data_IF_018214463051
#
_entry.id   IF_018214463051
#
_cell.length_a   1.000
_cell.length_b   1.000
_cell.length_c   1.000
_cell.angle_alpha   90.00
_cell.angle_beta   90.00
_cell.angle_gamma   90.00
#
_symmetry.space_group_name_H-M   'P 1'
#
loop_
_entity.id
_entity.type
_entity.pdbx_description
1 polymer ?
#
# COMPACT_ATOMS: atom_id res chain seq x y z
N UNK A 1 54.10 21.47 -26.78
CA UNK A 1 54.84 20.52 -25.64
C UNK A 1 53.39 19.54 -25.25
N UNK A 2 53.15 18.29 -25.79
CA UNK A 2 52.32 17.53 -25.15
C UNK A 2 52.81 16.49 -24.10
N UNK A 3 52.20 16.47 -23.06
CA UNK A 3 52.77 15.59 -22.10
C UNK A 3 51.17 15.27 -20.94
N UNK A 4 51.23 13.94 -20.79
CA UNK A 4 50.11 12.84 -21.56
C UNK A 4 49.46 12.36 -20.18
N UNK A 5 48.36 12.25 -19.48
CA UNK A 5 47.89 11.84 -18.87
C UNK A 5 46.30 12.04 -18.35
N UNK A 6 46.17 11.55 -19.71
CA UNK A 6 43.96 10.56 -19.38
C UNK A 6 44.74 9.44 -18.96
N UNK A 7 43.43 9.44 -18.04
CA UNK A 7 42.42 8.18 -18.19
C UNK A 7 41.30 8.78 -18.02
N UNK A 8 40.63 8.71 -19.38
CA UNK A 8 40.19 7.95 -20.32
C UNK A 8 39.03 7.08 -19.32
N UNK A 9 37.61 7.49 -19.79
CA UNK A 9 36.63 7.38 -18.81
C UNK A 9 36.33 5.38 -19.22
N UNK A 10 36.43 5.20 -18.29
CA UNK A 10 35.88 3.47 -17.86
C UNK A 10 34.53 3.44 -18.13
N UNK A 11 34.78 2.78 -19.71
CA UNK A 11 33.30 2.32 -20.33
C UNK A 11 32.60 0.98 -19.71
N UNK A 12 31.83 1.04 -18.70
CA UNK A 12 31.14 -0.31 -17.54
C UNK A 12 30.58 -0.83 -19.14
N UNK A 13 30.50 -1.08 -19.70
CA UNK A 13 30.17 -1.68 -20.51
C UNK A 13 29.23 -3.56 -20.41
N UNK A 14 28.46 -3.56 -19.34
CA UNK A 14 28.04 -4.73 -18.72
C UNK A 14 27.28 -5.60 -19.77
N UNK A 15 27.72 -5.59 -21.18
CA UNK A 15 27.46 -6.71 -22.22
C UNK A 15 28.24 -7.24 -23.00
N UNK A 16 29.32 -7.20 -22.28
CA UNK A 16 30.47 -8.11 -23.56
C UNK A 16 30.64 -9.14 -22.51
N UNK A 17 30.26 -9.70 -21.78
CA UNK A 17 30.27 -11.70 -21.48
C UNK A 17 29.69 -12.54 -21.79
N UNK A 18 29.04 -11.96 -22.61
CA UNK A 18 27.87 -12.88 -23.53
C UNK A 18 28.73 -13.67 -24.63
N UNK A 19 29.51 -13.55 -25.49
CA UNK A 19 29.85 -13.74 -26.83
C UNK A 19 31.19 -14.99 -27.02
N UNK A 20 32.04 -15.69 -26.01
CA UNK A 20 32.69 -16.26 -25.81
C UNK A 20 31.92 -17.60 -25.86
N UNK A 21 31.13 -18.29 -25.43
CA UNK A 21 30.56 -19.39 -25.31
C UNK A 21 29.93 -20.05 -26.49
N UNK A 22 29.27 -19.35 -27.51
CA UNK A 22 28.66 -20.06 -28.68
C UNK A 22 29.27 -20.58 -29.67
N UNK A 23 30.42 -21.54 -29.23
CA UNK A 23 31.40 -22.36 -30.06
C UNK A 23 30.46 -23.85 -29.95
N UNK A 24 29.60 -24.19 -31.08
CA UNK A 24 28.92 -25.02 -31.32
C UNK A 24 29.61 -26.47 -31.21
N UNK A 25 29.66 -27.64 -31.15
CA UNK A 25 30.85 -28.49 -31.25
C UNK A 25 31.44 -28.84 -33.41
N UNK A 26 32.31 -29.09 -33.15
CA UNK A 26 33.02 -28.78 -34.47
C UNK A 26 32.02 -29.99 -35.32
N UNK A 27 32.03 -29.88 -36.73
CA UNK A 27 30.86 -31.08 -37.40
C UNK A 27 32.24 -32.34 -37.23
N UNK A 28 31.33 -33.17 -37.38
CA UNK A 28 31.91 -34.59 -36.91
C UNK A 28 32.75 -34.54 -38.03
N UNK A 29 34.05 -34.96 -38.06
CA UNK A 29 34.90 -35.25 -39.54
C UNK A 29 34.65 -36.57 -40.34
N UNK A 30 34.37 -37.03 -41.37
CA UNK A 30 33.90 -37.47 -42.18
C UNK A 30 34.89 -39.53 -41.78
N UNK A 31 34.00 -40.15 -41.12
CA UNK A 31 34.64 -41.29 -40.85
C UNK A 31 34.52 -42.17 -41.97
N UNK A 32 36.06 -42.13 -42.63
CA UNK A 32 36.28 -42.74 -43.24
C UNK A 32 35.94 -44.43 -42.95
N UNK A 33 35.43 -44.86 -44.24
CA UNK A 33 34.60 -46.02 -44.43
C UNK A 33 35.69 -47.18 -44.00
N UNK A 34 36.06 -47.60 -42.54
CA UNK A 34 36.90 -48.35 -42.59
C UNK A 34 36.06 -49.98 -43.05
N UNK A 35 35.31 -50.12 -43.34
CA UNK A 35 34.62 -52.02 -43.97
C UNK A 35 35.39 -51.79 -44.99
N UNK A 36 36.38 -52.84 -45.21
CA UNK A 36 36.72 -53.60 -46.43
C UNK A 36 36.02 -54.50 -47.03
N UNK A 37 35.09 -54.47 -48.07
CA UNK A 37 34.14 -55.29 -48.73
C UNK A 37 35.56 -56.27 -49.17
N UNK A 38 35.53 -57.66 -48.64
CA UNK A 38 36.74 -58.66 -48.86
C UNK A 38 37.00 -59.88 -48.01
N UNK A 39 35.83 -59.73 -47.05
CA UNK A 39 36.38 -61.03 -45.96
C UNK A 39 34.87 -61.99 -46.21
N UNK A 40 35.14 -62.32 -47.48
CA UNK A 40 34.22 -63.95 -47.72
C UNK A 40 34.79 -65.05 -46.64
N UNK A 41 34.15 -64.88 -45.20
CA UNK A 41 34.31 -65.82 -44.24
C UNK A 41 33.38 -67.13 -44.96
N UNK A 42 34.12 -68.10 -45.74
CA UNK A 42 33.60 -69.09 -45.91
C UNK A 42 33.16 -70.35 -45.02
N UNK A 43 31.81 -70.00 -44.22
CA UNK A 43 31.44 -70.90 -42.97
C UNK A 43 31.19 -72.27 -43.78
N UNK A 44 31.76 -73.69 -43.35
CA UNK A 44 31.31 -74.51 -43.88
C UNK A 44 30.13 -75.02 -43.68
N UNK A 45 29.49 -76.33 -44.01
CA UNK A 45 28.02 -76.30 -44.28
C UNK A 45 27.64 -77.23 -42.70
N UNK A 46 26.97 -76.40 -41.87
CA UNK A 46 26.99 -77.25 -40.62
C UNK A 46 27.22 -76.30 -38.87
N UNK A 47 26.91 -75.00 -39.42
CA UNK A 47 27.30 -74.02 -38.37
C UNK A 47 25.93 -73.42 -38.04
N UNK A 48 24.68 -73.57 -37.94
CA UNK A 48 23.93 -72.89 -37.18
C UNK A 48 24.28 -71.55 -35.83
N UNK A 49 24.39 -70.42 -36.31
CA UNK A 49 24.29 -69.62 -35.39
C UNK A 49 23.17 -69.48 -34.70
N UNK A 50 23.09 -70.26 -33.21
CA UNK A 50 21.78 -69.87 -32.36
C UNK A 50 22.09 -68.57 -32.08
N UNK A 51 21.39 -67.38 -32.47
CA UNK A 51 21.48 -66.17 -31.66
C UNK A 51 20.67 -66.78 -30.27
N UNK A 52 21.85 -65.90 -28.73
CA UNK A 52 21.04 -66.05 -28.08
C UNK A 52 20.10 -65.08 -27.90
N UNK A 53 18.92 -65.41 -27.20
CA UNK A 53 17.81 -64.68 -27.13
C UNK A 53 17.82 -63.11 -26.18
N UNK A 54 17.26 -61.76 -26.81
CA UNK A 54 17.70 -60.59 -26.29
C UNK A 54 17.56 -60.41 -24.79
N UNK A 55 18.51 -60.18 -24.00
CA UNK A 55 18.00 -60.19 -22.91
C UNK A 55 17.24 -59.07 -22.75
N UNK A 56 16.66 -59.07 -21.50
CA UNK A 56 15.59 -57.89 -21.44
C UNK A 56 15.76 -56.69 -20.75
N UNK A 57 16.03 -55.38 -22.02
CA UNK A 57 16.54 -54.35 -21.49
C UNK A 57 15.53 -53.58 -20.80
N UNK A 58 15.99 -53.85 -18.98
CA UNK A 58 14.48 -52.89 -18.55
C UNK A 58 14.79 -51.35 -18.49
N UNK A 59 14.21 -50.70 -19.48
CA UNK A 59 14.23 -48.73 -19.47
C UNK A 59 13.77 -48.74 -17.72
N UNK A 60 14.81 -48.53 -17.19
CA UNK A 60 13.94 -47.35 -16.15
C UNK A 60 13.35 -46.44 -16.47
N UNK A 61 12.18 -46.02 -16.26
CA UNK A 61 11.93 -44.69 -16.87
C UNK A 61 12.23 -43.71 -15.36
N UNK A 62 12.82 -42.38 -16.36
CA UNK A 62 13.15 -41.47 -14.86
C UNK A 62 12.34 -41.18 -14.61
N UNK A 63 12.50 -40.57 -13.12
CA UNK A 63 11.48 -40.30 -12.15
C UNK A 63 10.77 -38.86 -12.56
N UNK A 64 9.82 -38.83 -12.51
CA UNK A 64 8.92 -37.42 -12.92
C UNK A 64 9.43 -36.80 -11.75
N UNK A 65 10.70 -35.66 -12.58
CA UNK A 65 11.43 -33.96 -12.06
C UNK A 65 10.07 -33.46 -11.34
N UNK A 66 9.94 -33.48 -10.25
CA UNK A 66 8.83 -32.66 -9.53
C UNK A 66 9.22 -31.17 -9.78
N UNK A 67 8.41 -31.17 -11.06
CA UNK A 67 8.65 -29.20 -11.67
C UNK A 67 8.44 -28.05 -10.01
N UNK A 68 7.42 -28.76 -9.36
CA UNK A 68 6.66 -27.43 -8.09
C UNK A 68 7.93 -26.72 -6.73
N UNK A 69 9.06 -27.51 -7.25
CA UNK A 69 9.83 -26.88 -5.40
C UNK A 69 10.35 -25.23 -5.92
N UNK A 70 10.20 -24.89 -6.93
CA UNK A 70 10.44 -23.89 -7.34
C UNK A 70 9.61 -22.58 -6.50
N UNK A 71 7.82 -22.76 -6.97
CA UNK A 71 7.22 -22.31 -6.85
C UNK A 71 6.80 -22.04 -5.38
N UNK A 72 7.11 -22.88 -4.42
CA UNK A 72 7.01 -22.77 -3.01
C UNK A 72 8.37 -22.04 -2.39
N UNK A 73 9.11 -21.59 -3.15
CA UNK A 73 10.13 -20.44 -2.19
C UNK A 73 9.62 -19.41 -2.56
N UNK A 74 9.03 -19.02 -3.42
CA UNK A 74 7.68 -17.67 -3.71
C UNK A 74 6.82 -17.85 -3.22
N UNK A 75 6.13 -18.47 -2.75
CA UNK A 75 5.19 -18.43 -1.75
C UNK A 75 5.18 -17.35 -0.95
N UNK A 76 6.38 -17.31 -0.10
CA UNK A 76 6.05 -16.74 1.21
C UNK A 76 5.81 -14.98 0.63
N UNK A 77 7.34 -15.13 -0.17
CA UNK A 77 7.38 -13.65 -0.77
C UNK A 77 6.16 -12.79 -1.01
N UNK A 78 5.11 -13.57 -2.36
CA UNK A 78 3.93 -13.52 -2.68
C UNK A 78 2.80 -13.08 -1.17
N UNK A 79 2.74 -14.11 -0.53
CA UNK A 79 2.14 -13.42 0.69
C UNK A 79 2.43 -12.67 1.51
N UNK A 80 3.16 -12.27 1.53
CA UNK A 80 4.25 -10.87 2.11
C UNK A 80 4.10 -9.88 1.55
N UNK A 81 4.12 -9.93 -0.03
CA UNK A 81 3.15 -8.81 -0.64
C UNK A 81 2.20 -8.59 -1.08
N UNK A 82 1.31 -9.68 -1.17
CA UNK A 82 -0.40 -9.88 -1.07
C UNK A 82 -0.80 -9.09 0.63
N UNK A 83 -0.05 -9.21 1.23
CA UNK A 83 -0.52 -8.59 2.83
C UNK A 83 -0.17 -6.91 2.85
N UNK A 84 0.88 -6.88 2.59
CA UNK A 84 1.48 -5.26 2.29
C UNK A 84 0.32 -4.68 0.81
N UNK A 85 -0.06 -5.20 0.12
CA UNK A 85 -0.77 -4.84 -1.16
C UNK A 85 -2.71 -4.50 -0.27
N UNK A 86 -2.57 -5.45 0.76
CA UNK A 86 -3.76 -5.56 1.25
C UNK A 86 -3.92 -4.42 2.45
N UNK A 87 -2.69 -4.55 3.22
CA UNK A 87 -2.89 -3.50 4.15
C UNK A 87 -2.52 -2.06 3.61
N UNK A 88 -2.05 -1.67 2.26
CA UNK A 88 -1.99 -0.51 1.81
C UNK A 88 -2.82 -0.29 0.97
N UNK A 89 -3.68 -0.90 0.78
CA UNK A 89 -5.12 -0.79 -0.11
C UNK A 89 -6.21 -0.24 0.81
N UNK A 90 -5.99 -1.43 2.42
CA UNK A 90 -6.78 -1.10 3.52
C UNK A 90 -6.78 0.34 3.59
N UNK A 91 -5.24 0.82 4.10
CA UNK A 91 -5.05 2.25 4.54
C UNK A 91 -5.83 3.45 3.68
N UNK A 92 -5.74 3.07 2.21
CA UNK A 92 -6.66 4.19 0.93
C UNK A 92 -7.82 3.80 0.85
N UNK A 93 -8.01 2.71 0.75
CA UNK A 93 -9.79 2.57 0.62
C UNK A 93 -10.64 2.23 1.89
N UNK A 94 -9.81 2.06 3.25
CA UNK A 94 -10.44 1.76 4.12
C UNK A 94 -11.74 2.97 4.65
N UNK A 95 -12.85 2.06 5.73
CA UNK A 95 -13.99 3.31 5.83
C UNK A 95 -13.57 4.40 6.19
N UNK A 96 -14.52 5.48 5.58
CA UNK A 96 -13.85 7.24 5.27
C UNK A 96 -14.51 7.38 6.86
N UNK A 97 -13.75 8.64 7.63
CA UNK A 97 -14.41 9.33 8.78
C UNK A 97 -16.11 9.11 8.57
N UNK A 98 -16.52 8.92 9.80
CA UNK A 98 -18.00 8.97 10.34
C UNK A 98 -18.68 9.55 11.57
N UNK A 99 -19.35 10.33 11.49
CA UNK A 99 -19.34 11.09 12.86
C UNK A 99 -20.41 10.73 13.51
N UNK A 100 -20.24 10.25 14.78
CA UNK A 100 -21.55 9.43 15.29
C UNK A 100 -22.27 10.31 16.43
N UNK A 101 -21.51 11.50 17.25
CA UNK A 101 -22.44 12.32 18.22
C UNK A 101 -21.66 13.50 18.03
N UNK A 102 -22.29 14.65 17.83
CA UNK A 102 -22.16 16.02 18.39
C UNK A 102 -22.84 16.59 19.64
N UNK A 103 -22.03 17.24 20.72
CA UNK A 103 -22.47 17.90 21.50
C UNK A 103 -21.62 19.16 21.76
N UNK A 104 -22.63 20.16 22.15
CA UNK A 104 -22.20 21.44 22.59
C UNK A 104 -22.54 21.92 23.80
N UNK A 105 -21.01 22.05 24.52
CA UNK A 105 -21.08 22.86 25.82
C UNK A 105 -20.27 24.15 25.73
N UNK A 106 -20.70 25.08 26.96
CA UNK A 106 -20.04 25.72 27.15
C UNK A 106 -20.25 26.34 28.91
N UNK A 107 -19.58 27.46 29.67
CA UNK A 107 -19.65 27.62 30.71
C UNK A 107 -21.07 28.32 31.15
N UNK A 108 -22.20 27.53 32.04
CA UNK A 108 -23.04 27.74 32.46
C UNK A 108 -23.48 29.43 32.91
N UNK A 109 -22.46 29.46 33.32
CA UNK A 109 -22.71 31.01 34.22
C UNK A 109 -21.68 31.93 33.50
N UNK A 110 -21.77 31.44 32.03
CA UNK A 110 -21.23 32.49 31.04
C UNK A 110 -20.02 33.03 31.40
N UNK A 111 -19.28 34.21 30.06
CA UNK A 111 -18.39 34.95 30.04
C UNK A 111 -18.22 36.55 31.41
N UNK A 112 -17.22 36.36 31.87
CA UNK A 112 -17.16 37.89 32.98
C UNK A 112 -17.98 39.21 31.74
N UNK A 113 -18.20 40.16 32.49
CA UNK A 113 -18.58 41.19 31.79
C UNK A 113 -16.51 41.80 30.85
N UNK A 114 -17.51 41.91 29.86
CA UNK A 114 -16.28 42.63 28.63
C UNK A 114 -15.13 41.33 28.33
N UNK A 115 -15.49 40.36 28.33
CA UNK A 115 -14.51 38.76 28.54
C UNK A 115 -15.29 38.27 27.05
N UNK A 116 -14.60 36.95 26.53
CA UNK A 116 -15.51 35.70 25.76
C UNK A 116 -15.72 34.58 26.36
N UNK A 117 -16.68 34.32 25.76
CA UNK A 117 -17.05 32.85 26.20
C UNK A 117 -16.29 31.65 25.64
N UNK A 118 -16.03 30.56 25.97
CA UNK A 118 -15.37 29.69 25.06
C UNK A 118 -16.37 28.30 24.84
N UNK A 119 -17.09 28.61 23.94
CA UNK A 119 -18.36 27.37 23.56
C UNK A 119 -17.54 26.55 22.65
N UNK A 120 -17.19 25.36 23.38
CA UNK A 120 -16.74 24.15 22.77
C UNK A 120 -17.65 22.83 22.02
N UNK A 121 -17.69 22.76 20.48
CA UNK A 121 -18.45 21.50 20.01
C UNK A 121 -17.42 20.43 20.73
N UNK A 122 -17.83 19.16 21.06
CA UNK A 122 -17.37 17.38 20.82
C UNK A 122 -17.74 16.89 20.14
N UNK A 123 -17.32 16.34 19.17
CA UNK A 123 -17.55 15.68 17.61
C UNK A 123 -17.26 14.25 17.90
N UNK A 124 -17.78 13.29 18.42
CA UNK A 124 -17.52 11.90 18.54
C UNK A 124 -17.06 11.43 17.03
N UNK A 125 -16.03 10.98 16.60
CA UNK A 125 -16.01 9.89 15.59
C UNK A 125 -15.82 8.77 15.65
N UNK A 126 -15.61 7.90 14.26
CA UNK A 126 -15.29 6.31 14.20
C UNK A 126 -13.71 6.23 14.77
N UNK A 127 -12.69 7.01 14.96
CA UNK A 127 -11.19 7.45 14.94
C UNK A 127 -10.33 6.94 13.85
N UNK A 128 -11.60 7.55 12.20
CA UNK A 128 -10.39 7.43 10.86
C UNK A 128 -10.27 8.64 10.98
N UNK A 129 -8.91 8.72 10.25
CA UNK A 129 -8.69 10.35 9.44
C UNK A 129 -9.70 10.76 8.79
N UNK A 130 -9.76 12.12 8.64
CA UNK A 130 -10.65 12.77 7.47
C UNK A 130 -10.97 14.47 7.61
N UNK A 131 -11.97 15.18 7.14
CA UNK A 131 -11.90 16.15 6.98
C UNK A 131 -13.25 16.59 7.74
N UNK A 132 -13.69 17.37 8.58
CA UNK A 132 -14.96 17.57 9.14
C UNK A 132 -15.29 19.55 8.65
N UNK A 133 -16.05 19.39 7.96
CA UNK A 133 -16.53 20.51 7.73
C UNK A 133 -17.84 21.01 8.48
N UNK A 134 -17.67 22.29 9.05
CA UNK A 134 -18.91 23.14 10.10
C UNK A 134 -18.84 24.42 9.54
N UNK A 135 -20.11 25.11 10.38
CA UNK A 135 -20.12 26.08 10.90
C UNK A 135 -20.81 26.55 12.30
N UNK A 136 -20.55 28.00 13.01
CA UNK A 136 -21.11 28.01 14.15
C UNK A 136 -22.34 29.21 13.38
N UNK A 137 -23.44 29.03 14.02
CA UNK A 137 -24.40 30.42 13.75
C UNK A 137 -24.81 30.52 15.30
N UNK A 138 -24.46 32.28 15.17
CA UNK A 138 -24.94 33.00 17.17
C UNK A 138 -26.14 33.47 17.10
N UNK A 139 -27.01 33.69 18.39
CA UNK A 139 -28.23 34.20 18.32
C UNK A 139 -28.30 35.69 17.51
N UNK A 140 -26.91 36.38 17.70
CA UNK A 140 -27.05 37.70 17.26
C UNK A 140 -26.99 37.47 15.60
N UNK A 141 -27.61 36.90 14.97
CA UNK A 141 -27.71 36.57 13.64
C UNK A 141 -26.45 36.43 12.88
N UNK A 142 -25.27 36.39 13.32
CA UNK A 142 -24.05 36.17 12.39
C UNK A 142 -24.00 34.49 12.64
N UNK A 143 -22.80 34.48 11.39
CA UNK A 143 -22.79 33.05 11.27
C UNK A 143 -21.17 32.97 10.77
N UNK A 144 -20.44 31.97 11.68
CA UNK A 144 -18.86 31.96 10.86
C UNK A 144 -19.51 31.56 9.22
N UNK A 145 -18.15 31.55 8.51
CA UNK A 145 -18.18 30.89 7.47
C UNK A 145 -17.69 29.66 7.72
N UNK A 146 -17.64 28.69 6.47
CA UNK A 146 -17.29 27.19 6.18
C UNK A 146 -15.81 27.42 6.53
N UNK A 147 -15.92 26.12 8.09
CA UNK A 147 -14.40 26.09 8.26
C UNK A 147 -14.09 24.77 8.55
N UNK A 148 -13.20 24.45 8.11
CA UNK A 148 -12.60 22.83 8.14
C UNK A 148 -11.57 22.53 9.28
N UNK A 149 -11.52 21.58 9.84
CA UNK A 149 -11.02 20.78 10.50
C UNK A 149 -10.73 19.17 10.38
N UNK A 150 -9.25 19.30 10.71
CA UNK A 150 -8.56 17.82 10.32
C UNK A 150 -8.63 17.26 11.41
N UNK A 151 -9.60 15.93 11.29
CA UNK A 151 -9.07 14.62 12.03
C UNK A 151 -8.33 13.66 11.86
N UNK A 152 -7.35 13.65 12.40
CA UNK A 152 -5.92 12.46 12.53
C UNK A 152 -6.21 11.50 13.07
N UNK A 153 -5.83 10.32 12.15
CA UNK A 153 -6.24 8.81 12.36
C UNK A 153 -6.00 8.46 13.99
N UNK A 154 -7.23 7.76 14.51
CA UNK A 154 -6.92 7.42 16.09
C UNK A 154 -7.87 8.44 16.80
N UNK A 155 -7.91 9.46 16.45
CA UNK A 155 -8.56 10.73 17.05
C UNK A 155 -10.10 9.96 17.53
N UNK A 156 -10.82 9.81 18.52
CA UNK A 156 -12.00 9.45 18.51
C UNK A 156 -13.34 10.59 18.94
N UNK A 157 -12.39 12.18 19.16
CA UNK A 157 -12.76 13.34 19.86
C UNK A 157 -12.25 14.34 19.19
N UNK A 158 -13.33 15.00 18.35
CA UNK A 158 -12.46 16.55 17.94
C UNK A 158 -13.15 17.78 18.87
N UNK A 159 -12.48 18.79 19.34
CA UNK A 159 -12.86 19.31 20.00
C UNK A 159 -12.98 20.84 19.20
N UNK A 160 -14.28 21.66 18.52
CA UNK A 160 -14.31 22.97 18.04
C UNK A 160 -14.38 23.47 18.74
N UNK A 161 -13.59 24.71 18.50
CA UNK A 161 -13.40 26.00 19.47
C UNK A 161 -14.26 27.16 18.75
N UNK A 162 -15.41 27.59 19.74
CA UNK A 162 -15.41 29.12 19.26
C UNK A 162 -15.70 30.16 20.33
N UNK A 163 -14.48 30.95 20.07
CA UNK A 163 -14.33 32.66 20.79
C UNK A 163 -15.97 33.24 20.59
N UNK A 164 -16.16 33.83 21.66
CA UNK A 164 -17.59 34.81 21.04
C UNK A 164 -17.15 35.86 22.50
N UNK A 165 -16.98 37.05 21.82
CA UNK A 165 -16.44 38.11 22.63
C UNK A 165 -17.97 39.25 23.22
N UNK A 166 -18.00 39.44 24.23
CA UNK A 166 -19.05 39.91 24.58
C UNK A 166 -18.76 41.30 25.05
N UNK A 167 -19.28 42.97 24.58
CA UNK A 167 -18.89 44.01 25.38
C UNK A 167 -20.22 44.70 25.80
N UNK A 168 -20.06 45.27 26.94
CA UNK A 168 -21.08 46.40 27.52
C UNK A 168 -21.74 45.72 28.60
N UNK A 169 -22.49 46.27 29.21
CA UNK A 169 -23.22 46.02 30.22
C UNK A 169 -25.11 45.83 29.55
N UNK A 170 -25.46 44.88 30.38
CA UNK A 170 -26.36 44.04 30.56
C UNK A 170 -26.62 42.54 30.38
N UNK A 171 -28.19 42.04 30.31
CA UNK A 171 -28.09 40.61 30.69
C UNK A 171 -28.83 39.97 29.26
N UNK A 172 -28.20 39.61 27.96
CA UNK A 172 -28.68 38.87 26.92
C UNK A 172 -28.17 37.29 27.05
N UNK A 173 -29.49 36.62 26.72
CA UNK A 173 -29.25 35.22 26.19
C UNK A 173 -28.33 35.07 24.95
N UNK A 174 -27.52 33.85 25.06
CA UNK A 174 -26.56 33.97 23.68
C UNK A 174 -26.69 32.29 23.56
N UNK A 175 -26.86 32.14 21.91
CA UNK A 175 -27.06 30.54 21.79
C UNK A 175 -26.04 30.57 20.78
N UNK A 176 -24.98 29.87 21.29
CA UNK A 176 -24.06 29.19 20.12
C UNK A 176 -24.65 27.81 19.34
N UNK A 177 -24.94 27.87 18.46
CA UNK A 177 -24.89 26.20 17.55
C UNK A 177 -24.15 25.74 16.58
N UNK A 178 -23.70 24.71 16.18
CA UNK A 178 -22.64 24.03 15.47
C UNK A 178 -23.80 23.14 14.53
N UNK A 179 -23.35 23.46 13.42
CA UNK A 179 -24.12 23.14 11.97
C UNK A 179 -22.82 22.04 11.59
N UNK A 180 -22.99 20.80 11.65
CA UNK A 180 -21.95 20.07 10.72
C UNK A 180 -22.39 19.73 9.12
N UNK A 181 -21.70 20.17 8.51
CA UNK A 181 -22.20 19.64 7.19
C UNK A 181 -21.40 18.32 6.38
N UNK A 182 -20.34 18.05 6.73
CA UNK A 182 -20.20 16.55 6.21
C UNK A 182 -18.65 16.08 7.44
N UNK A 183 -18.45 14.59 7.08
CA UNK A 183 -19.07 13.68 6.21
C UNK A 183 -20.59 13.14 6.87
N UNK A 184 -21.41 13.80 8.03
CA UNK A 184 -22.58 13.43 7.99
C UNK A 184 -22.78 15.18 8.50
N UNK A 185 -24.24 15.19 8.67
CA UNK A 185 -25.36 16.25 8.74
C UNK A 185 -25.50 16.44 9.77
N UNK A 186 -25.55 16.79 11.20
CA UNK A 186 -25.37 17.36 12.26
C UNK A 186 -25.55 18.40 13.02
N UNK A 187 -26.59 18.82 14.07
CA UNK A 187 -26.67 19.91 14.43
C UNK A 187 -27.10 19.61 15.89
N UNK A 188 -25.97 20.88 16.82
CA UNK A 188 -26.26 20.60 18.52
C UNK A 188 -26.08 22.10 18.69
N UNK A 189 -26.57 22.38 20.08
CA UNK A 189 -26.63 23.98 20.44
C UNK A 189 -26.38 23.62 21.68
N UNK A 190 -25.21 24.73 22.32
CA UNK A 190 -25.34 25.27 23.76
C UNK A 190 -26.16 26.75 23.95
N UNK A 191 -26.66 26.87 24.94
CA UNK A 191 -27.19 28.63 25.64
C UNK A 191 -26.95 28.78 27.09
N UNK A 192 -26.74 29.83 26.42
CA UNK A 192 -26.16 30.13 28.20
C UNK A 192 -26.26 32.08 28.26
N UNK A 193 -26.04 32.36 29.37
CA UNK A 193 -26.93 34.02 29.75
C UNK A 193 -25.15 34.44 30.15
N UNK A 194 -25.32 35.67 28.98
CA UNK A 194 -24.40 36.67 29.27
C UNK A 194 -25.06 37.81 30.31
N UNK A 195 -23.92 38.17 31.58
CA UNK A 195 -24.50 38.67 32.73
C UNK A 195 -23.51 39.60 32.86
N UNK A 196 -23.98 40.70 32.95
CA UNK A 196 -22.73 42.28 33.43
C UNK A 196 -23.77 43.13 34.11
N UNK A 197 -23.60 43.41 35.47
CA UNK A 197 -24.33 44.24 36.27
C UNK A 197 -22.84 45.42 36.81
N UNK A 198 -23.41 47.16 35.93
CA UNK A 198 -22.45 48.10 36.40
C UNK A 198 -21.70 47.92 37.51
#
# INVERSE_FOLDING_TARGET
MSDPYAPQDDDYSATVLGSHWFSGPPPPADAAPDRVEGSVLRFGPGVTAAMPAPFPVVVTAPPPRRRGAGLRRYTLAAVVLAAVLAYLGWQRFGPALEVREVAVTTDPKGPACDAAADVVAVVRTNGRPGILTYRWLRSDGTHSGQLTERVPSGQREARLHLLWTFQGAGTYPAKAELELLSPGQATAAAEFTYRCSR
#
